data_IF_456410345035
#
_entry.id   IF_456410345035
#
_cell.length_a   1.000
_cell.length_b   1.000
_cell.length_c   1.000
_cell.angle_alpha   90.00
_cell.angle_beta   90.00
_cell.angle_gamma   90.00
#
_symmetry.space_group_name_H-M   'P 1'
#
loop_
_entity.id
_entity.type
_entity.pdbx_description
1 polymer ?
#
# COMPACT_ATOMS: atom_id res chain seq x y z
N UNK A 1 -41.12 -13.77 13.19
CA UNK A 1 -40.32 -13.71 14.68
C UNK A 1 -39.02 -13.20 14.60
N UNK A 2 -38.55 -11.94 14.99
CA UNK A 2 -37.52 -11.50 15.01
C UNK A 2 -36.76 -12.66 16.39
N UNK A 3 -35.65 -13.39 15.89
CA UNK A 3 -34.75 -13.99 17.20
C UNK A 3 -34.18 -13.28 17.82
N UNK A 4 -34.71 -12.49 18.53
CA UNK A 4 -33.70 -11.39 19.75
C UNK A 4 -32.41 -12.53 20.05
N UNK A 5 -31.21 -12.27 19.50
CA UNK A 5 -29.89 -12.99 20.28
C UNK A 5 -29.06 -12.31 21.33
N UNK A 6 -29.66 -13.04 22.29
CA UNK A 6 -29.49 -12.37 23.27
C UNK A 6 -27.83 -12.50 23.42
N UNK A 7 -27.19 -10.98 24.26
CA UNK A 7 -25.36 -11.38 24.13
C UNK A 7 -25.14 -11.96 25.38
N UNK A 8 -23.93 -13.12 25.24
CA UNK A 8 -23.82 -13.94 26.47
C UNK A 8 -22.13 -13.88 26.58
N UNK A 9 -21.79 -13.63 27.92
CA UNK A 9 -20.34 -13.58 28.51
C UNK A 9 -19.83 -14.72 27.60
N UNK A 10 -18.97 -15.07 26.96
CA UNK A 10 -18.03 -16.32 26.20
C UNK A 10 -17.78 -17.12 27.25
N UNK A 11 -17.49 -16.68 28.68
CA UNK A 11 -16.93 -18.04 29.37
C UNK A 11 -18.40 -18.17 30.05
N UNK A 12 -19.01 -17.28 30.95
CA UNK A 12 -19.56 -18.00 32.47
C UNK A 12 -21.35 -17.81 31.59
N UNK A 13 -21.58 -17.63 30.25
CA UNK A 13 -22.82 -17.76 29.90
C UNK A 13 -23.80 -16.40 30.41
N UNK A 14 -23.53 -15.77 31.46
CA UNK A 14 -24.15 -14.82 31.80
C UNK A 14 -24.84 -13.87 30.44
N UNK A 15 -26.00 -13.73 30.70
CA UNK A 15 -26.77 -12.96 29.46
C UNK A 15 -26.87 -10.96 30.32
N UNK A 16 -26.33 -9.96 28.64
CA UNK A 16 -26.08 -8.66 28.76
C UNK A 16 -27.76 -8.30 29.52
N UNK A 17 -27.52 -7.33 30.45
CA UNK A 17 -29.00 -6.55 31.01
C UNK A 17 -28.15 -5.46 31.43
N UNK A 18 -29.41 -4.80 32.13
CA UNK A 18 -29.12 -3.33 32.52
C UNK A 18 -27.68 -3.42 33.49
N UNK A 19 -27.49 -3.92 34.55
CA UNK A 19 -26.46 -4.34 35.19
C UNK A 19 -25.26 -5.11 34.80
N UNK A 20 -25.31 -5.98 33.78
CA UNK A 20 -24.12 -6.69 32.80
C UNK A 20 -23.63 -6.21 31.93
N UNK A 21 -22.96 -5.49 31.71
CA UNK A 21 -22.43 -4.74 30.26
C UNK A 21 -21.27 -5.29 29.87
N UNK A 22 -21.26 -6.01 28.43
CA UNK A 22 -20.15 -7.30 27.86
C UNK A 22 -19.33 -6.05 26.97
N UNK A 23 -18.31 -6.63 26.88
CA UNK A 23 -17.41 -5.88 26.22
C UNK A 23 -16.61 -7.24 25.33
N UNK A 24 -16.25 -6.37 23.67
CA UNK A 24 -15.95 -7.18 23.14
C UNK A 24 -14.43 -7.37 23.60
N UNK A 25 -13.83 -8.32 22.85
CA UNK A 25 -12.59 -9.27 22.84
C UNK A 25 -11.55 -7.75 22.34
N UNK A 26 -10.87 -7.07 22.25
CA UNK A 26 -10.11 -6.04 22.03
C UNK A 26 -9.69 -6.53 20.77
N UNK A 27 -8.92 -7.80 20.72
CA UNK A 27 -7.91 -8.27 19.43
C UNK A 27 -8.94 -8.76 18.56
N UNK A 28 -9.94 -9.75 18.75
CA UNK A 28 -10.73 -10.13 17.50
C UNK A 28 -12.16 -9.81 17.20
N UNK A 29 -12.99 -9.31 18.48
CA UNK A 29 -14.00 -8.57 18.10
C UNK A 29 -15.40 -9.53 18.39
N UNK A 30 -15.40 -10.84 17.99
CA UNK A 30 -15.80 -11.65 17.68
C UNK A 30 -16.94 -12.67 19.32
N UNK A 31 -16.31 -12.26 20.34
CA UNK A 31 -16.74 -12.88 21.60
C UNK A 31 -16.74 -11.67 22.45
N UNK A 32 -17.70 -11.80 23.50
CA UNK A 32 -17.84 -10.25 24.81
C UNK A 32 -17.63 -11.32 25.93
N UNK A 33 -17.36 -10.39 27.05
CA UNK A 33 -16.77 -10.92 28.49
C UNK A 33 -17.81 -9.60 29.21
N UNK A 34 -18.23 -10.40 30.64
CA UNK A 34 -18.39 -9.30 31.66
C UNK A 34 -17.76 -8.54 32.67
N UNK A 35 -16.45 -9.49 32.58
CA UNK A 35 -15.42 -9.54 32.90
C UNK A 35 -13.73 -9.44 32.49
N UNK A 36 -12.69 -9.02 32.94
CA UNK A 36 -11.40 -9.44 32.67
C UNK A 36 -11.23 -10.75 33.03
N UNK A 37 -12.06 -11.13 33.73
CA UNK A 37 -11.46 -12.46 34.64
C UNK A 37 -12.31 -13.68 33.55
N UNK A 38 -13.52 -13.31 33.13
CA UNK A 38 -14.24 -14.02 32.24
C UNK A 38 -13.09 -14.34 30.56
N UNK A 39 -12.87 -13.17 30.53
CA UNK A 39 -11.80 -13.25 29.14
C UNK A 39 -10.56 -13.89 29.58
N UNK A 40 -9.30 -13.83 30.74
CA UNK A 40 -8.46 -14.51 30.95
C UNK A 40 -8.83 -15.79 31.19
N UNK A 41 -10.00 -16.48 31.84
CA UNK A 41 -10.31 -17.75 31.71
C UNK A 41 -10.86 -18.45 30.31
N UNK A 42 -11.24 -17.57 29.82
CA UNK A 42 -11.61 -17.63 27.87
C UNK A 42 -10.64 -18.27 27.18
N UNK A 43 -9.26 -17.62 27.19
CA UNK A 43 -8.31 -17.41 26.33
C UNK A 43 -7.92 -18.16 25.51
N UNK A 44 -7.58 -19.29 26.80
CA UNK A 44 -7.02 -20.67 25.92
C UNK A 44 -7.47 -20.84 24.81
N UNK A 45 -8.77 -21.93 25.37
CA UNK A 45 -10.04 -21.86 24.60
C UNK A 45 -10.08 -21.29 23.18
N UNK A 46 -10.56 -20.00 23.54
CA UNK A 46 -10.36 -19.12 22.01
C UNK A 46 -8.80 -18.45 21.44
N UNK A 47 -7.59 -18.83 21.78
CA UNK A 47 -6.64 -18.09 21.17
C UNK A 47 -6.31 -18.17 19.94
N UNK A 48 -6.81 -19.91 19.67
CA UNK A 48 -6.42 -20.49 17.47
C UNK A 48 -7.51 -19.04 17.07
N UNK A 49 -8.80 -18.91 17.41
CA UNK A 49 -9.87 -18.53 16.51
C UNK A 49 -9.65 -16.63 16.65
N UNK A 50 -9.23 -16.74 18.19
CA UNK A 50 -8.72 -15.22 18.12
C UNK A 50 -7.70 -14.43 16.75
N UNK A 51 -6.54 -15.54 16.99
CA UNK A 51 -5.38 -15.27 16.40
C UNK A 51 -5.99 -15.46 14.90
N UNK A 52 -6.61 -16.13 13.98
CA UNK A 52 -7.27 -16.22 12.84
C UNK A 52 -7.82 -14.82 12.44
N UNK A 53 -8.82 -14.14 13.65
CA UNK A 53 -9.74 -13.23 13.34
C UNK A 53 -8.89 -12.42 13.27
N UNK A 54 -8.10 -11.84 14.09
CA UNK A 54 -6.60 -10.66 14.21
C UNK A 54 -6.42 -10.55 12.79
N UNK A 55 -5.68 -11.87 11.96
CA UNK A 55 -5.27 -11.87 10.95
C UNK A 55 -6.52 -11.31 9.37
N UNK A 56 -7.61 -11.66 10.01
CA UNK A 56 -8.17 -11.53 8.84
C UNK A 56 -9.07 -9.64 9.42
N UNK A 57 -9.19 -9.57 10.42
CA UNK A 57 -9.21 -8.23 10.51
C UNK A 57 -8.35 -7.07 10.03
N UNK A 58 -6.96 -7.44 10.28
CA UNK A 58 -5.69 -6.81 9.14
C UNK A 58 -6.35 -6.68 7.58
N UNK A 59 -6.17 -8.15 6.85
CA UNK A 59 -6.23 -8.27 5.63
C UNK A 59 -7.47 -7.62 5.33
N UNK A 60 -8.76 -7.37 6.17
CA UNK A 60 -9.99 -6.31 5.78
C UNK A 60 -9.64 -5.03 5.85
N UNK A 61 -9.00 -4.91 6.51
CA UNK A 61 -7.84 -3.47 6.82
C UNK A 61 -7.59 -2.93 5.95
N UNK A 62 -6.48 -4.05 5.44
CA UNK A 62 -5.74 -3.55 4.10
C UNK A 62 -5.66 -3.44 2.58
N UNK A 63 -7.25 -4.11 2.48
CA UNK A 63 -8.03 -4.34 1.18
C UNK A 63 -8.89 -3.73 1.21
N UNK A 64 -9.28 -2.72 2.46
CA UNK A 64 -10.55 -1.65 2.40
C UNK A 64 -9.92 -0.06 2.18
N UNK A 65 -8.46 -0.05 2.57
CA UNK A 65 -7.91 1.00 2.67
C UNK A 65 -7.34 1.09 0.89
N UNK A 66 -6.78 2.86 0.58
CA UNK A 66 -5.68 2.66 -0.47
C UNK A 66 -6.28 1.99 -1.53
N UNK A 67 -7.52 2.50 -2.18
CA UNK A 67 -8.32 1.85 -3.55
C UNK A 67 -8.61 3.46 -4.19
N UNK A 68 -8.08 4.54 -3.78
CA UNK A 68 -8.27 5.52 -4.30
C UNK A 68 -6.69 5.77 -5.01
N UNK A 69 -6.28 6.42 -6.22
CA UNK A 69 -5.20 7.10 -6.34
C UNK A 69 -4.95 8.44 -5.34
N UNK A 70 -3.64 8.46 -4.66
CA UNK A 70 -3.44 9.92 -3.76
C UNK A 70 -2.53 10.91 -4.75
N UNK A 71 -3.57 12.28 -4.23
CA UNK A 71 -3.22 13.42 -4.93
C UNK A 71 -2.02 13.46 -5.82
N UNK A 72 -0.57 12.78 -4.99
CA UNK A 72 0.67 13.13 -5.39
C UNK A 72 0.95 12.53 -6.53
N UNK A 73 -0.20 11.94 -7.28
CA UNK A 73 0.27 11.36 -8.55
C UNK A 73 -0.04 12.51 -9.56
N UNK A 74 -0.01 14.00 -9.68
CA UNK A 74 0.04 14.97 -9.54
C UNK A 74 1.58 15.58 -10.04
N UNK A 75 2.02 15.78 -10.77
CA UNK A 75 3.58 16.37 -10.90
C UNK A 75 3.71 18.18 -10.56
N UNK A 76 3.96 18.38 -9.07
CA UNK A 76 3.98 19.37 -8.16
C UNK A 76 4.79 20.70 -8.95
N UNK A 77 5.43 20.33 -9.97
CA UNK A 77 5.61 21.84 -10.70
C UNK A 77 4.73 22.59 -11.87
N UNK A 78 4.34 21.31 -12.49
CA UNK A 78 3.23 21.96 -14.11
C UNK A 78 1.79 21.45 -13.02
N UNK A 79 1.49 20.64 -12.04
CA UNK A 79 0.45 20.46 -11.31
C UNK A 79 -0.93 19.64 -12.45
N UNK A 80 -0.16 18.70 -13.45
CA UNK A 80 -0.67 17.53 -14.31
C UNK A 80 -0.54 16.30 -14.38
N UNK A 81 -1.34 15.64 -14.24
CA UNK A 81 -1.42 14.39 -13.66
C UNK A 81 -0.14 13.73 -14.79
N UNK A 82 0.40 12.67 -13.87
CA UNK A 82 1.81 11.98 -14.37
C UNK A 82 1.49 10.76 -15.58
N UNK A 83 1.82 11.15 -16.53
CA UNK A 83 0.57 9.40 -17.25
C UNK A 83 1.51 8.50 -16.88
N UNK A 84 0.50 6.83 -16.64
CA UNK A 84 0.88 5.41 -16.96
C UNK A 84 1.68 4.99 -17.63
N UNK A 85 2.64 4.15 -16.83
CA UNK A 85 3.29 3.65 -16.20
C UNK A 85 3.93 4.79 -15.25
N UNK A 86 3.76 5.36 -13.72
CA UNK A 86 4.65 6.54 -13.37
C UNK A 86 5.53 6.66 -13.60
N UNK A 87 6.31 5.18 -12.82
CA UNK A 87 7.78 5.41 -13.20
C UNK A 87 8.39 5.63 -14.17
N UNK A 88 7.94 5.08 -15.34
CA UNK A 88 8.20 5.67 -16.23
C UNK A 88 8.56 6.98 -17.09
N UNK A 89 7.30 7.51 -16.66
CA UNK A 89 7.05 9.52 -16.29
C UNK A 89 7.43 9.72 -15.59
N UNK A 90 8.46 9.70 -14.49
CA UNK A 90 8.53 10.35 -13.37
C UNK A 90 10.15 10.17 -12.81
N UNK A 91 10.17 11.04 -11.69
CA UNK A 91 12.05 11.07 -11.01
C UNK A 91 11.40 11.35 -9.57
N UNK A 92 11.27 10.69 -8.38
CA UNK A 92 11.32 10.72 -6.90
C UNK A 92 12.40 11.23 -6.48
N UNK A 93 12.60 12.63 -5.65
CA UNK A 93 13.36 13.46 -5.42
C UNK A 93 13.45 12.93 -4.19
N UNK A 94 14.82 12.50 -3.68
CA UNK A 94 14.77 12.11 -2.11
C UNK A 94 14.75 13.46 -1.17
N UNK A 95 15.35 14.22 -2.07
CA UNK A 95 15.57 15.62 -0.89
C UNK A 95 14.66 16.33 -0.05
N UNK A 96 13.18 15.87 -1.50
CA UNK A 96 11.99 16.89 -0.91
C UNK A 96 10.50 15.99 -0.61
N UNK A 97 11.14 14.15 -1.01
CA UNK A 97 9.88 13.52 -1.32
C UNK A 97 8.90 13.58 -2.53
N UNK A 98 9.34 14.51 -3.41
CA UNK A 98 8.58 14.72 -4.40
C UNK A 98 8.80 14.22 -5.83
N UNK A 99 7.87 13.55 -6.50
CA UNK A 99 7.52 13.02 -7.49
C UNK A 99 7.48 13.90 -8.45
N UNK A 100 8.50 14.11 -9.61
CA UNK A 100 8.52 15.11 -10.57
C UNK A 100 8.30 14.54 -11.95
N UNK A 101 7.75 15.17 -12.61
CA UNK A 101 7.05 14.39 -14.07
C UNK A 101 8.19 14.58 -15.16
N UNK A 102 9.21 13.65 -15.68
CA UNK A 102 10.38 13.98 -16.41
C UNK A 102 10.47 15.07 -17.26
N UNK A 103 9.10 15.24 -17.75
CA UNK A 103 8.97 17.21 -18.96
C UNK A 103 9.79 17.91 -17.86
N UNK A 104 9.19 18.03 -17.03
CA UNK A 104 9.75 19.05 -15.66
C UNK A 104 10.62 19.25 -15.31
N UNK A 105 11.58 17.49 -15.36
CA UNK A 105 13.27 17.81 -14.79
C UNK A 105 13.88 18.43 -15.90
N UNK A 106 13.30 17.83 -17.44
CA UNK A 106 13.91 17.97 -18.51
C UNK A 106 14.07 19.74 -18.38
N UNK A 107 13.04 20.27 -18.75
CA UNK A 107 12.56 21.93 -18.60
C UNK A 107 13.70 22.30 -17.53
N UNK A 108 13.75 21.86 -16.62
CA UNK A 108 14.96 22.51 -15.46
C UNK A 108 16.50 22.45 -16.31
N UNK A 109 16.72 20.98 -16.48
CA UNK A 109 17.89 21.12 -16.73
C UNK A 109 18.26 21.82 -17.97
N UNK A 110 17.05 22.15 -19.22
CA UNK A 110 17.64 23.15 -20.22
C UNK A 110 17.83 24.76 -19.71
N UNK A 111 17.28 25.26 -18.89
CA UNK A 111 17.54 26.16 -18.45
C UNK A 111 18.62 26.46 -17.51
N UNK A 112 19.31 25.42 -17.15
CA UNK A 112 20.70 25.39 -16.50
C UNK A 112 20.33 25.00 -15.01
N UNK A 113 19.50 24.32 -14.80
CA UNK A 113 19.28 23.73 -13.41
C UNK A 113 19.52 22.79 -12.79
N UNK A 114 20.75 21.85 -12.31
CA UNK A 114 21.62 20.51 -12.08
C UNK A 114 20.63 20.42 -10.83
N UNK A 115 20.06 21.06 -9.92
CA UNK A 115 20.20 20.62 -8.67
C UNK A 115 18.51 20.51 -8.50
N UNK A 116 17.85 19.68 -7.43
CA UNK A 116 16.33 19.43 -7.62
C UNK A 116 15.51 20.32 -7.91
N UNK A 117 14.85 20.08 -9.42
CA UNK A 117 14.05 20.60 -9.78
C UNK A 117 13.05 21.37 -9.40
N UNK A 118 12.71 20.77 -7.91
CA UNK A 118 11.29 21.00 -7.09
C UNK A 118 12.42 22.10 -6.23
N UNK A 119 12.80 21.48 -5.05
CA UNK A 119 13.12 22.36 -3.72
C UNK A 119 14.66 22.93 -3.91
N UNK A 120 15.31 22.82 -5.04
CA UNK A 120 16.61 23.24 -5.26
C UNK A 120 17.78 22.52 -4.63
N UNK A 121 17.71 22.02 -4.08
CA UNK A 121 18.68 21.21 -2.72
C UNK A 121 19.69 20.61 -4.35
N UNK A 122 21.22 20.35 -3.82
CA UNK A 122 22.27 20.31 -4.81
C UNK A 122 22.56 19.09 -5.04
N UNK A 123 22.52 18.47 -6.11
CA UNK A 123 22.85 17.14 -6.02
C UNK A 123 24.14 16.32 -5.87
N UNK A 124 24.14 15.78 -4.75
CA UNK A 124 25.51 15.16 -4.12
C UNK A 124 26.15 14.14 -5.43
N UNK A 125 27.19 14.15 -5.78
CA UNK A 125 28.02 13.53 -6.06
C UNK A 125 28.74 12.46 -5.61
N UNK A 126 28.94 11.46 -4.63
CA UNK A 126 29.56 10.93 -4.00
C UNK A 126 29.16 9.58 -3.09
N UNK A 127 29.40 8.52 -3.39
CA UNK A 127 29.60 7.20 -2.84
C UNK A 127 28.38 6.79 -2.60
N UNK A 128 27.90 5.44 -3.45
CA UNK A 128 26.61 4.95 -3.38
C UNK A 128 26.26 4.28 -2.14
N UNK A 129 27.24 3.94 -0.97
CA UNK A 129 27.19 3.38 0.58
C UNK A 129 27.10 4.18 1.47
N UNK A 130 27.41 5.52 1.49
CA UNK A 130 27.15 6.90 2.17
C UNK A 130 26.10 7.20 2.26
N UNK A 131 25.66 7.36 0.53
CA UNK A 131 23.98 8.47 0.05
C UNK A 131 23.07 6.45 0.74
N UNK A 132 23.02 5.75 0.75
CA UNK A 132 21.98 4.82 1.18
C UNK A 132 21.84 4.89 2.52
N UNK A 133 22.78 4.78 3.90
CA UNK A 133 22.19 5.14 4.86
C UNK A 133 22.13 6.31 5.08
N UNK A 134 22.60 7.82 4.62
CA UNK A 134 21.57 8.58 4.63
C UNK A 134 20.45 8.74 4.11
N UNK A 135 19.72 8.48 3.24
CA UNK A 135 18.81 7.91 2.63
C UNK A 135 17.33 7.31 3.47
N UNK A 136 18.17 6.19 4.05
CA UNK A 136 17.04 5.75 5.24
C UNK A 136 16.95 6.58 6.38
N UNK A 137 18.08 7.42 6.87
CA UNK A 137 17.05 8.14 8.18
C UNK A 137 16.65 9.34 7.54
N UNK A 138 16.55 10.10 6.14
CA UNK A 138 15.68 10.55 5.57
C UNK A 138 14.19 10.22 5.51
N UNK A 139 14.24 8.62 4.97
CA UNK A 139 12.94 8.24 4.86
C UNK A 139 12.27 7.91 6.28
N UNK A 140 13.09 7.58 7.49
CA UNK A 140 12.78 7.56 8.77
C UNK A 140 12.31 8.37 9.29
N UNK A 141 13.23 10.04 9.00
CA UNK A 141 12.06 11.15 9.28
C UNK A 141 10.84 11.38 8.39
N UNK A 142 10.93 11.27 7.35
CA UNK A 142 9.69 11.57 6.41
C UNK A 142 8.49 10.49 6.14
N UNK A 143 8.90 9.03 7.22
CA UNK A 143 7.89 8.41 7.69
C UNK A 143 7.15 9.08 9.02
N UNK A 144 7.55 10.02 9.56
CA UNK A 144 7.35 10.01 11.27
C UNK A 144 6.28 11.52 10.57
N UNK A 145 7.04 11.84 9.10
CA UNK A 145 6.36 12.97 8.59
C UNK A 145 4.80 12.89 7.87
N UNK A 146 4.82 11.17 7.67
CA UNK A 146 3.56 10.58 6.98
C UNK A 146 3.94 10.85 5.50
N UNK A 147 5.29 10.55 5.19
CA UNK A 147 5.10 10.47 4.01
C UNK A 147 5.56 9.09 3.25
N UNK A 148 4.38 8.60 2.19
CA UNK A 148 4.22 7.26 1.58
C UNK A 148 5.07 6.84 0.90
N UNK A 149 5.76 7.70 0.09
CA UNK A 149 7.16 7.05 -0.73
C UNK A 149 7.94 6.46 -0.24
N UNK A 150 7.98 6.97 1.57
CA UNK A 150 9.48 7.09 2.42
C UNK A 150 8.99 5.24 2.63
N UNK A 151 7.78 5.07 3.27
CA UNK A 151 7.76 3.98 3.55
C UNK A 151 7.82 2.78 2.55
N UNK A 152 7.19 3.15 1.30
CA UNK A 152 7.72 2.19 -0.15
C UNK A 152 9.52 1.92 -0.22
N UNK A 153 9.98 3.05 -0.08
CA UNK A 153 11.57 2.99 -0.38
C UNK A 153 12.17 2.05 0.76
N UNK A 154 11.83 2.57 2.41
CA UNK A 154 12.24 1.64 3.20
C UNK A 154 11.95 -0.06 3.63
N UNK A 155 10.37 -0.59 2.83
CA UNK A 155 9.87 -1.50 2.09
C UNK A 155 11.13 -2.60 0.97
N UNK A 156 11.56 -1.58 0.15
CA UNK A 156 12.65 -2.08 -0.85
C UNK A 156 14.41 -2.26 0.16
N UNK A 157 14.31 -1.23 0.70
CA UNK A 157 16.09 -1.26 1.60
C UNK A 157 15.56 -2.79 2.59
N UNK A 158 14.45 -2.53 3.47
CA UNK A 158 14.78 -3.76 4.20
C UNK A 158 14.81 -5.05 3.37
N UNK A 159 14.01 -4.98 1.95
CA UNK A 159 13.92 -6.30 1.62
C UNK A 159 15.04 -6.85 0.83
N UNK A 160 16.11 -5.67 0.64
CA UNK A 160 17.21 -5.85 -0.59
C UNK A 160 18.34 -5.98 0.48
N UNK A 161 18.09 -5.71 1.67
CA UNK A 161 19.54 -5.60 2.77
C UNK A 161 20.11 -4.33 2.05
N UNK A 162 19.96 -3.21 1.24
CA UNK A 162 20.93 -2.84 1.15
C UNK A 162 21.47 -1.79 1.90
N UNK A 163 22.09 -1.62 3.28
CA UNK A 163 23.15 -0.40 3.90
C UNK A 163 22.91 -1.10 4.87
N UNK A 164 21.34 -1.92 5.14
CA UNK A 164 20.50 -2.49 6.78
C UNK A 164 21.35 -3.95 6.56
N UNK A 165 20.90 -4.44 7.54
CA UNK A 165 20.42 -6.31 7.46
C UNK A 165 19.29 -6.20 6.71
N UNK A 166 18.85 -7.37 5.76
CA UNK A 166 17.79 -7.75 5.23
C UNK A 166 16.46 -8.18 6.48
N UNK A 167 15.18 -7.67 6.26
CA UNK A 167 14.35 -7.97 7.27
C UNK A 167 13.46 -8.22 6.70
N UNK A 168 12.70 -8.84 5.54
CA UNK A 168 12.00 -9.05 5.01
C UNK A 168 10.39 -9.00 5.93
N UNK A 169 10.02 -9.06 7.53
CA UNK A 169 9.32 -8.49 7.51
C UNK A 169 8.95 -6.95 8.15
N UNK A 170 9.54 -6.04 8.53
CA UNK A 170 9.49 -4.91 8.42
C UNK A 170 9.62 -4.35 6.87
N UNK A 171 10.26 -5.17 5.71
CA UNK A 171 9.46 -4.67 4.10
C UNK A 171 8.12 -4.54 4.15
N UNK A 172 7.36 -5.81 4.69
CA UNK A 172 5.75 -5.66 4.42
C UNK A 172 5.50 -5.03 5.53
N UNK A 173 5.62 -4.37 6.36
CA UNK A 173 4.85 -3.68 6.92
C UNK A 173 4.85 -2.51 6.80
N UNK A 174 6.13 -2.01 6.03
CA UNK A 174 6.65 -0.74 5.39
C UNK A 174 5.41 -0.54 4.24
N UNK A 175 5.82 -1.73 3.27
CA UNK A 175 4.60 -1.75 2.03
C UNK A 175 3.29 -1.72 2.39
N UNK A 176 2.87 -2.65 3.27
CA UNK A 176 1.99 -2.36 3.84
C UNK A 176 1.10 -0.94 4.40
N UNK A 177 1.38 -0.63 4.97
CA UNK A 177 1.46 1.10 5.08
C UNK A 177 1.39 2.12 4.24
N UNK A 178 2.32 1.56 3.44
CA UNK A 178 2.21 2.86 1.97
C UNK A 178 1.02 2.03 0.96
N UNK A 179 0.76 0.75 1.20
CA UNK A 179 -0.84 0.48 0.05
C UNK A 179 -1.79 0.86 0.87
N UNK A 180 -2.16 0.68 2.01
CA UNK A 180 -3.31 1.42 2.48
C UNK A 180 -3.53 2.67 2.38
N UNK A 181 -2.21 3.57 1.65
CA UNK A 181 -2.35 4.96 1.50
C UNK A 181 -2.56 5.21 0.26
N UNK A 182 -3.00 3.99 -0.82
CA UNK A 182 -2.51 4.20 -2.10
C UNK A 182 -1.32 4.09 -2.61
N UNK A 183 -0.46 3.33 -1.92
CA UNK A 183 0.75 3.51 -3.18
C UNK A 183 0.53 2.46 -4.15
N UNK A 184 0.73 2.56 -5.00
CA UNK A 184 0.44 1.46 -5.90
C UNK A 184 1.74 0.55 -6.31
N UNK A 185 2.97 0.68 -6.66
CA UNK A 185 3.92 0.01 -6.22
C UNK A 185 4.02 -0.73 -5.12
N UNK A 186 3.83 -0.47 -4.20
CA UNK A 186 4.02 -1.12 -2.69
C UNK A 186 3.09 -2.12 -2.89
N UNK A 187 1.94 -2.23 -3.34
CA UNK A 187 0.90 -2.67 -3.82
C UNK A 187 1.24 -3.60 -4.44
N UNK A 188 1.68 -3.61 -5.46
CA UNK A 188 2.00 -4.67 -6.73
C UNK A 188 3.45 -5.79 -6.23
N UNK A 189 3.79 -4.68 -5.31
CA UNK A 189 5.45 -5.48 -4.60
C UNK A 189 4.54 -6.59 -3.29
N UNK A 190 3.75 -6.09 -2.74
CA UNK A 190 2.93 -7.02 -2.02
C UNK A 190 2.44 -8.56 -2.72
N UNK A 191 1.81 -8.17 -3.91
CA UNK A 191 1.13 -9.09 -4.64
C UNK A 191 2.17 -9.59 -5.28
N UNK A 192 3.16 -9.55 -5.78
CA UNK A 192 4.36 -10.38 -6.18
C UNK A 192 5.19 -11.50 -5.27
N UNK A 193 5.12 -10.79 -3.73
CA UNK A 193 5.70 -11.01 -2.86
C UNK A 193 4.77 -12.47 -2.67
N UNK A 194 3.87 -12.22 -2.20
CA UNK A 194 2.75 -13.10 -1.55
C UNK A 194 2.57 -14.40 -3.04
N UNK A 195 2.31 -14.03 -4.01
CA UNK A 195 2.75 -15.31 -5.34
C UNK A 195 3.51 -15.93 -5.35
N UNK A 196 5.13 -15.36 -4.66
CA UNK A 196 6.17 -16.32 -4.66
C UNK A 196 5.85 -16.82 -3.69
N UNK A 197 5.30 -16.66 -2.38
CA UNK A 197 4.89 -17.59 -1.64
C UNK A 197 3.90 -18.65 -1.17
N UNK A 198 3.49 -18.67 -2.47
CA UNK A 198 2.18 -19.27 -2.83
C UNK A 198 0.89 -19.24 -1.73
N UNK A 199 0.71 -17.29 -1.28
CA UNK A 199 -0.53 -17.20 -0.83
C UNK A 199 -1.12 -16.36 -1.94
N UNK A 200 -1.65 -16.98 -3.08
CA UNK A 200 -2.11 -17.05 -4.07
C UNK A 200 -3.58 -16.21 -4.34
N UNK A 201 -4.45 -16.38 -3.11
CA UNK A 201 -5.78 -15.71 -2.78
C UNK A 201 -5.50 -14.02 -2.16
N UNK A 202 -4.05 -13.71 -1.06
CA UNK A 202 -3.54 -12.74 -1.14
C UNK A 202 -2.49 -11.52 -2.24
N UNK A 203 -2.27 -12.54 -3.27
CA UNK A 203 -1.86 -11.97 -4.35
C UNK A 203 -2.79 -11.44 -5.30
N UNK A 204 -3.33 -12.08 -5.53
CA UNK A 204 -4.50 -11.49 -6.42
C UNK A 204 -5.89 -10.47 -5.86
N UNK A 205 -5.73 -10.64 -4.38
CA UNK A 205 -6.24 -8.92 -4.18
C UNK A 205 -5.19 -8.08 -4.17
N UNK A 206 -4.39 -8.54 -3.49
CA UNK A 206 -3.22 -7.00 -4.24
C UNK A 206 -3.15 -6.71 -5.64
N UNK A 207 -2.91 -7.41 -6.53
CA UNK A 207 -2.61 -7.71 -7.82
C UNK A 207 -4.34 -6.65 -8.74
N UNK A 208 -5.50 -6.71 -8.19
CA UNK A 208 -7.16 -6.36 -8.33
C UNK A 208 -6.83 -4.90 -8.06
N UNK A 209 -6.18 -4.48 -6.69
CA UNK A 209 -6.28 -2.91 -6.69
C UNK A 209 -5.32 -1.92 -7.50
N UNK A 210 -4.03 -2.92 -7.14
CA UNK A 210 -2.91 -2.28 -7.90
C UNK A 210 -3.11 -2.06 -9.29
N UNK A 211 -3.74 -2.87 -10.16
CA UNK A 211 -4.23 -2.93 -11.73
C UNK A 211 -5.56 -2.38 -11.84
N UNK A 212 -6.49 -1.80 -10.54
CA UNK A 212 -7.85 -0.31 -10.57
C UNK A 212 -6.93 0.78 -10.31
N UNK A 213 -5.68 0.60 -9.64
CA UNK A 213 -4.83 2.28 -9.41
C UNK A 213 -4.23 2.23 -10.47
N UNK A 214 -4.53 1.45 -11.97
CA UNK A 214 -3.76 1.75 -12.93
C UNK A 214 -1.99 0.80 -13.20
N UNK A 215 -1.55 0.40 -12.54
CA UNK A 215 -0.51 -0.64 -12.20
C UNK A 215 -0.38 -1.43 -13.68
N UNK A 216 0.28 -1.55 -14.50
CA UNK A 216 0.44 -2.51 -15.67
C UNK A 216 0.68 -3.86 -15.44
N UNK A 217 1.36 -3.63 -14.56
CA UNK A 217 2.41 -5.03 -14.12
C UNK A 217 1.28 -5.78 -13.58
N UNK A 218 0.41 -5.18 -12.66
CA UNK A 218 -0.36 -5.92 -11.66
C UNK A 218 -1.65 -6.74 -12.71
N UNK A 219 -1.82 -5.71 -13.60
CA UNK A 219 -2.69 -6.25 -14.45
C UNK A 219 -2.36 -7.53 -15.58
N UNK A 220 -1.32 -7.22 -15.89
CA UNK A 220 -0.42 -8.60 -16.48
C UNK A 220 -0.47 -9.83 -15.52
N UNK A 221 -0.13 -9.49 -14.24
CA UNK A 221 -0.10 -10.74 -13.40
C UNK A 221 -1.42 -11.18 -12.93
N UNK A 222 -2.20 -10.74 -12.72
CA UNK A 222 -3.75 -11.10 -12.95
C UNK A 222 -3.99 -11.75 -14.03
N UNK A 223 -4.03 -11.41 -15.41
CA UNK A 223 -3.78 -11.96 -16.55
C UNK A 223 -3.06 -13.12 -16.23
N UNK A 224 -1.94 -13.62 -16.39
CA UNK A 224 -1.15 -14.91 -16.21
C UNK A 224 -1.34 -15.51 -14.95
N UNK A 225 -2.14 -14.88 -13.95
CA UNK A 225 -2.57 -15.76 -12.59
C UNK A 225 -4.11 -16.40 -13.26
N UNK A 226 -4.76 -15.79 -13.93
CA UNK A 226 -6.13 -16.00 -14.84
C UNK A 226 -6.09 -17.43 -15.64
N UNK A 227 -4.64 -17.56 -16.29
CA UNK A 227 -4.35 -18.50 -17.64
C UNK A 227 -3.60 -19.89 -16.39
N UNK A 228 -3.54 -19.65 -15.30
CA UNK A 228 -3.37 -20.58 -14.62
C UNK A 228 -4.30 -21.08 -13.52
N UNK A 229 -5.15 -20.60 -13.53
CA UNK A 229 -6.55 -20.85 -13.36
C UNK A 229 -6.94 -20.53 -11.91
N UNK A 230 -5.85 -19.60 -11.35
CA UNK A 230 -5.81 -19.11 -10.08
C UNK A 230 -6.77 -17.84 -9.97
N UNK A 231 -6.28 -17.11 -10.82
CA UNK A 231 -7.73 -15.86 -10.49
C UNK A 231 -8.84 -16.60 -11.87
N UNK A 232 -10.24 -15.58 -11.35
CA UNK A 232 -11.37 -15.93 -11.77
C UNK A 232 -11.76 -14.79 -12.98
N UNK A 233 -12.43 -15.54 -14.25
CA UNK A 233 -12.53 -14.71 -15.01
C UNK A 233 -13.03 -12.81 -14.96
N UNK A 234 -13.55 -13.45 -14.07
CA UNK A 234 -14.89 -11.99 -13.38
C UNK A 234 -13.69 -10.85 -13.19
N UNK A 235 -12.77 -11.46 -11.63
CA UNK A 235 -11.48 -10.88 -11.20
C UNK A 235 -10.23 -10.29 -12.26
N UNK A 236 -10.24 -10.92 -13.54
CA UNK A 236 -9.53 -10.28 -14.68
C UNK A 236 -10.34 -9.52 -15.55
N UNK A 237 -11.35 -9.62 -15.52
CA UNK A 237 -12.49 -8.57 -16.48
C UNK A 237 -12.39 -7.30 -15.34
N UNK A 238 -12.57 -7.20 -13.83
CA UNK A 238 -12.28 -6.20 -12.81
C UNK A 238 -11.42 -5.20 -13.13
N UNK A 239 -10.20 -6.32 -13.39
CA UNK A 239 -9.11 -5.83 -13.36
C UNK A 239 -8.43 -4.95 -14.67
N UNK A 240 -8.95 -5.58 -15.75
CA UNK A 240 -9.04 -4.98 -16.97
C UNK A 240 -9.69 -3.15 -16.91
N UNK A 241 -11.10 -3.38 -16.70
CA UNK A 241 -12.21 -2.15 -16.66
C UNK A 241 -11.37 -1.29 -15.98
N UNK A 242 -10.99 -1.60 -14.47
CA UNK A 242 -10.15 -0.79 -13.64
C UNK A 242 -8.88 0.39 -14.01
N UNK A 243 -8.31 -0.54 -14.60
CA UNK A 243 -6.92 -0.10 -14.95
C UNK A 243 -7.27 0.98 -16.25
N UNK A 244 -7.96 0.54 -17.62
CA UNK A 244 -8.59 1.13 -17.84
C UNK A 244 -9.05 2.69 -17.75
N UNK A 245 -10.00 2.68 -16.64
CA UNK A 245 -10.68 3.66 -15.95
C UNK A 245 -8.86 4.68 -15.49
N UNK A 246 -8.17 4.19 -14.73
CA UNK A 246 -7.46 5.08 -14.38
C UNK A 246 -6.39 5.38 -15.25
N UNK A 247 -6.61 4.68 -16.58
CA UNK A 247 -5.07 5.37 -17.72
C UNK A 247 -6.12 6.70 -18.28
N UNK A 248 -7.71 6.42 -18.09
CA UNK A 248 -8.31 7.64 -18.90
C UNK A 248 -8.47 8.61 -17.74
N UNK A 249 -8.69 8.63 -16.42
CA UNK A 249 -8.22 9.64 -15.45
C UNK A 249 -6.82 10.50 -15.74
N UNK A 250 -5.73 9.64 -15.57
CA UNK A 250 -4.65 10.21 -15.81
C UNK A 250 -4.20 10.68 -17.25
N UNK A 251 -4.84 11.39 -18.21
CA UNK A 251 -4.80 11.53 -19.55
C UNK A 251 -4.54 13.47 -19.31
N UNK A 252 -3.68 13.70 -19.57
CA UNK A 252 -3.30 15.57 -19.72
C UNK A 252 -3.47 15.87 -21.39
N UNK A 253 -4.44 16.41 -21.72
CA UNK A 253 -4.42 17.17 -23.33
C UNK A 253 -2.77 17.98 -23.46
N UNK A 254 -2.66 18.84 -22.16
CA UNK A 254 -1.69 19.83 -22.73
C UNK A 254 0.10 18.79 -22.64
N UNK A 255 0.06 17.83 -22.12
CA UNK A 255 1.23 16.68 -22.57
C UNK A 255 0.93 16.31 -23.43
N UNK A 256 -0.17 15.74 -24.47
CA UNK A 256 -0.56 15.12 -25.50
C UNK A 256 -0.02 16.04 -26.63
N UNK A 257 -0.32 17.80 -26.05
CA UNK A 257 -0.14 18.48 -27.51
C UNK A 257 1.34 18.39 -27.44
N UNK A 258 1.67 18.52 -26.37
CA UNK A 258 3.14 19.02 -26.37
C UNK A 258 4.19 17.67 -26.79
N UNK A 259 3.97 16.43 -26.58
CA UNK A 259 3.92 15.44 -27.25
C UNK A 259 4.45 15.11 -28.93
N UNK A 260 3.39 16.33 -29.34
CA UNK A 260 2.87 16.51 -31.09
C UNK A 260 4.41 17.64 -31.76
N UNK A 261 4.66 18.19 -30.62
CA UNK A 261 5.36 19.38 -30.85
C UNK A 261 7.11 18.96 -31.02
N UNK A 262 7.73 17.70 -30.81
CA UNK A 262 8.97 17.29 -30.96
C UNK A 262 8.96 16.41 -32.08
#
# INVERSE_FOLDING_TARGET
>A
MSYFHVEVCAHCGKESNESVKLKNCTACRLVKYCSVDCQRAHRKKHKKACKKRVAELKDERLYSQGQERPERDFCPICTLPIPLPMEDHSIFKVCCMKRVCRGCEVAACKKGMFDCAFCRTPRHESDESANVARAINLWNEAVELGSIDAHFNLGHVYLKGKGVAPDEARAIQHWESAAMRGHVEARANLGALGYNKGNDERAVRHHLIAAKLGDKTSLDNIKDMFMEGVATKTQYTEALKGYQESVDEMKSPERDEAKKSW
#
